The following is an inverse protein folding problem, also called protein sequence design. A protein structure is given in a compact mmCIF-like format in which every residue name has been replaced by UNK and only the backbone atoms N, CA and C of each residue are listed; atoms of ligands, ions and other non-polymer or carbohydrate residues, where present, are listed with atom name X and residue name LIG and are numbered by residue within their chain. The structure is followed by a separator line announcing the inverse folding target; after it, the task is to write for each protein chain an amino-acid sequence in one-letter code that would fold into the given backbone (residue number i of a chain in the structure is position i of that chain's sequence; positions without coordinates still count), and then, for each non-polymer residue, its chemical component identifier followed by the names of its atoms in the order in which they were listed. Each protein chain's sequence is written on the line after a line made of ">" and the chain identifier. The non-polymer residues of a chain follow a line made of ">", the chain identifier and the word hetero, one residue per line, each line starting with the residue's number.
data_IF_786158311798
#
_entry.id   IF_786158311798
#
_cell.length_a   1.000
_cell.length_b   1.000
_cell.length_c   1.000
_cell.angle_alpha   90.00
_cell.angle_beta   90.00
_cell.angle_gamma   90.00
#
_symmetry.space_group_name_H-M   'P 1'
#
loop_
_entity.id
_entity.type
_entity.pdbx_description
1 polymer ?
#
# COMPACT_ATOMS: atom_id res chain seq x y z
N UNK A 1 -7.47 8.72 -9.09
CA UNK A 1 -7.17 7.35 -9.83
C UNK A 1 -6.26 7.06 -10.16
N UNK A 2 -6.07 7.94 -11.34
CA UNK A 2 -4.91 7.57 -12.19
C UNK A 2 -3.01 7.77 -11.26
N UNK A 3 -2.94 8.76 -10.14
CA UNK A 3 -1.85 9.10 -9.42
C UNK A 3 -1.35 7.58 -8.17
N UNK A 4 -2.17 6.66 -7.96
CA UNK A 4 -2.05 5.42 -7.69
C UNK A 4 -1.50 4.30 -8.89
N UNK A 5 -2.19 4.24 -9.64
CA UNK A 5 -1.71 3.23 -10.58
C UNK A 5 0.00 3.61 -10.85
N UNK A 6 0.11 5.02 -11.06
CA UNK A 6 1.68 5.70 -12.17
C UNK A 6 2.55 5.12 -10.95
N UNK A 7 2.56 6.08 -8.83
CA UNK A 7 3.24 5.60 -8.27
C UNK A 7 2.56 5.29 -6.81
N UNK A 8 1.94 4.35 -6.60
CA UNK A 8 1.88 3.72 -5.25
C UNK A 8 2.71 4.12 -3.77
N UNK A 9 4.12 4.21 -4.23
CA UNK A 9 5.05 4.36 -3.14
C UNK A 9 4.69 5.74 -2.48
N UNK A 10 5.06 6.45 -4.05
CA UNK A 10 5.02 7.82 -3.38
C UNK A 10 3.87 9.08 -2.09
N UNK A 11 4.35 8.91 -1.31
CA UNK A 11 3.17 9.57 0.10
C UNK A 11 3.14 8.17 0.80
N UNK A 12 3.49 7.27 0.06
CA UNK A 12 3.06 5.90 1.09
C UNK A 12 3.82 5.65 2.39
N UNK A 13 3.62 5.05 3.32
CA UNK A 13 4.19 4.78 4.96
C UNK A 13 4.14 3.08 4.90
N UNK A 14 4.90 2.64 5.35
CA UNK A 14 4.72 1.69 6.46
C UNK A 14 4.15 1.31 7.34
N UNK A 15 3.44 0.30 7.55
CA UNK A 15 2.24 0.39 8.90
C UNK A 15 3.52 -0.98 9.84
N UNK A 16 3.58 -0.56 10.97
CA UNK A 16 4.05 -1.13 11.72
C UNK A 16 3.04 -2.47 11.88
N UNK A 17 2.99 -3.15 11.18
CA UNK A 17 2.43 -4.21 11.34
C UNK A 17 2.65 -5.84 10.93
N UNK A 18 3.00 -6.61 11.35
CA UNK A 18 3.21 -8.17 10.82
C UNK A 18 2.56 -8.56 10.15
N UNK A 19 2.99 -9.32 8.82
CA UNK A 19 2.09 -9.84 8.42
C UNK A 19 2.04 -10.85 8.65
N UNK A 20 0.77 -11.53 8.68
CA UNK A 20 0.01 -12.87 9.30
C UNK A 20 -0.48 -13.42 8.10
N UNK A 21 -1.13 -13.27 6.98
CA UNK A 21 -1.42 -13.52 5.78
C UNK A 21 -0.88 -14.90 5.36
N UNK A 22 -0.68 -16.25 5.07
CA UNK A 22 -0.17 -16.77 4.40
C UNK A 22 0.14 -16.30 3.04
N UNK A 23 -0.92 -15.48 2.12
CA UNK A 23 -0.44 -15.37 0.78
C UNK A 23 0.88 -14.18 0.60
N UNK A 24 1.04 -13.27 1.85
CA UNK A 24 1.80 -12.31 2.19
C UNK A 24 2.70 -12.50 2.84
N UNK A 25 3.50 -13.43 3.46
CA UNK A 25 4.28 -13.89 4.55
C UNK A 25 5.71 -12.90 4.60
N UNK A 26 5.42 -12.25 6.30
CA UNK A 26 6.72 -11.02 5.99
C UNK A 26 8.02 -11.56 5.72
N UNK A 27 8.33 -12.82 6.26
CA UNK A 27 8.99 -13.59 5.92
C UNK A 27 9.81 -13.19 4.49
N UNK A 28 9.16 -13.18 3.52
CA UNK A 28 9.48 -13.38 2.16
C UNK A 28 9.06 -11.55 2.11
N UNK A 29 9.70 -10.96 2.71
CA UNK A 29 9.40 -9.47 2.44
C UNK A 29 8.40 -8.45 2.45
N UNK A 30 7.17 -9.21 2.79
CA UNK A 30 5.29 -8.47 2.42
C UNK A 30 5.45 -7.75 3.48
N UNK A 31 5.05 -6.47 3.19
CA UNK A 31 4.48 -5.71 4.46
C UNK A 31 3.48 -4.85 4.29
N UNK A 32 2.89 -4.37 5.04
CA UNK A 32 1.36 -3.54 4.73
C UNK A 32 1.70 -1.95 4.58
N UNK A 33 1.31 -1.62 3.70
CA UNK A 33 1.60 0.27 3.52
C UNK A 33 -0.07 0.77 3.41
N UNK A 34 0.17 1.94 3.75
CA UNK A 34 -0.66 3.31 3.49
C UNK A 34 -0.37 4.58 3.26
N UNK A 35 -1.25 5.26 2.23
CA UNK A 35 -1.12 6.17 1.19
C UNK A 35 -2.32 6.72 1.29
N UNK A 36 -2.30 8.14 1.78
CA UNK A 36 -3.35 8.88 2.13
C UNK A 36 -3.49 10.37 0.75
N UNK A 37 -4.07 10.35 0.71
CA UNK A 37 -3.84 10.90 -1.38
C UNK A 37 -5.36 12.00 -0.73
N UNK A 38 -5.00 13.48 -0.66
CA UNK A 38 -5.75 14.16 -0.98
C UNK A 38 -6.61 14.72 -2.39
N UNK A 39 -7.54 14.56 -2.79
CA UNK A 39 -8.05 15.15 -4.27
C UNK A 39 -8.14 16.57 -3.88
N UNK A 40 -8.76 17.09 -4.99
CA UNK A 40 -8.55 18.45 -5.53
C UNK A 40 -9.63 19.00 -4.88
N UNK A 41 -10.67 18.31 -4.34
CA UNK A 41 -12.56 19.11 -4.18
C UNK A 41 -11.79 18.65 -2.65
N UNK A 42 -10.95 18.31 -2.01
CA UNK A 42 -10.29 18.06 -0.44
C UNK A 42 -10.79 16.73 0.03
N UNK A 43 -11.55 15.80 -0.72
CA UNK A 43 -11.44 14.07 0.08
C UNK A 43 -10.44 14.10 0.35
N UNK A 44 -10.43 12.78 1.19
CA UNK A 44 -8.99 12.36 1.45
C UNK A 44 -9.51 11.21 1.29
N UNK A 45 -8.53 10.05 0.40
CA UNK A 45 -8.97 8.63 0.02
C UNK A 45 -7.54 8.04 0.64
N UNK A 46 -7.93 7.10 2.24
CA UNK A 46 -6.79 6.05 2.33
C UNK A 46 -6.98 5.08 1.51
N UNK A 47 -5.66 4.85 1.01
CA UNK A 47 -5.29 3.64 0.11
C UNK A 47 -4.33 2.69 0.87
N UNK A 48 -4.76 1.46 0.88
CA UNK A 48 -3.91 0.31 1.58
C UNK A 48 -3.60 -0.60 0.51
N UNK A 49 -2.34 -0.92 0.37
CA UNK A 49 -1.71 -2.03 -0.22
C UNK A 49 -0.45 -3.29 0.21
N UNK A 50 -0.23 -4.31 0.00
CA UNK A 50 0.44 -4.70 0.36
C UNK A 50 1.75 -4.84 -0.73
N UNK A 51 3.07 -4.48 0.06
CA UNK A 51 4.59 -4.22 -1.15
C UNK A 51 5.21 -5.66 -0.38
N UNK A 52 5.57 -6.28 -1.35
CA UNK A 52 6.71 -7.30 -1.47
C UNK A 52 8.35 -6.26 -1.68
N UNK A 53 9.00 -5.78 -0.24
CA UNK A 53 10.00 -5.52 -0.06
C UNK A 53 11.45 -6.01 -1.27
N UNK A 54 11.05 -6.95 -1.41
CA UNK A 54 12.69 -7.90 -1.91
C UNK A 54 12.05 -7.77 -3.71
N UNK A 55 10.73 -8.28 -3.75
CA UNK A 55 10.40 -8.41 -5.34
C UNK A 55 10.25 -7.19 -6.41
N UNK A 56 9.80 -5.91 -5.10
CA UNK A 56 8.69 -4.81 -5.93
C UNK A 56 7.77 -4.95 -6.10
N UNK A 57 6.76 -5.92 -6.34
CA UNK A 57 5.66 -6.37 -6.23
C UNK A 57 4.44 -5.56 -4.98
N UNK A 58 3.46 -5.54 -6.08
CA UNK A 58 2.14 -4.84 -4.95
C UNK A 58 0.79 -5.50 -5.55
N UNK A 59 0.39 -6.07 -4.32
CA UNK A 59 -0.80 -6.15 -4.37
C UNK A 59 -2.14 -5.68 -3.21
N UNK A 60 -3.58 -6.70 -2.86
CA UNK A 60 -4.12 -6.04 -1.97
C UNK A 60 -4.42 -4.97 -2.02
N UNK A 61 -4.38 -3.93 -2.72
CA UNK A 61 -5.36 -2.53 -3.04
C UNK A 61 -6.63 -2.70 -2.47
N UNK A 62 -6.73 -1.80 -1.04
CA UNK A 62 -8.08 -1.22 -0.90
C UNK A 62 -8.21 0.43 -0.74
N UNK A 63 -9.24 0.71 -0.98
CA UNK A 63 -10.03 2.29 -1.07
C UNK A 63 -10.81 2.03 0.27
N UNK A 64 -10.56 3.32 0.47
CA UNK A 64 -11.50 3.71 2.16
C UNK A 64 -11.53 5.17 2.07
#
# INVERSE_FOLDING_TARGET
>A
MHQLQSNPMKGAKELPIKMTDKRWPSEDGWVKMQNVVTLEDGTKVNVHFVYNKITGQFDDFKFK
#
